data_IF_549861087752
#
_entry.id   IF_549861087752
#
_cell.length_a   1.000
_cell.length_b   1.000
_cell.length_c   1.000
_cell.angle_alpha   90.00
_cell.angle_beta   90.00
_cell.angle_gamma   90.00
#
_symmetry.space_group_name_H-M   'P 1'
#
loop_
_entity.id
_entity.type
_entity.pdbx_description
1 polymer ?
#
# COMPACT_ATOMS: atom_id res chain seq x y z
N UNK A 1 21.34 27.50 8.80
CA UNK A 1 20.93 28.74 8.69
C UNK A 1 21.66 29.60 7.47
N UNK A 2 20.51 29.95 7.16
CA UNK A 2 21.35 30.91 6.01
C UNK A 2 21.56 31.92 6.61
N UNK A 3 22.45 32.77 6.43
CA UNK A 3 23.83 33.96 6.77
C UNK A 3 22.74 35.15 6.82
N UNK A 4 22.23 35.49 7.38
CA UNK A 4 20.99 36.54 7.27
C UNK A 4 21.86 38.08 6.66
N UNK A 5 22.22 38.82 6.06
CA UNK A 5 22.79 39.66 4.95
C UNK A 5 22.45 40.90 6.20
N UNK A 6 23.49 41.58 6.19
CA UNK A 6 22.68 42.99 7.56
C UNK A 6 21.97 43.75 6.34
N UNK A 7 20.29 44.11 7.25
CA UNK A 7 19.15 44.33 6.23
C UNK A 7 18.43 43.71 5.89
N UNK A 8 18.48 42.77 5.86
CA UNK A 8 17.59 41.92 5.48
C UNK A 8 16.06 41.66 6.31
N UNK A 9 15.15 42.29 5.28
CA UNK A 9 13.33 41.79 5.48
C UNK A 9 13.33 43.70 6.13
N UNK A 10 14.38 44.52 5.94
CA UNK A 10 14.03 45.83 6.00
C UNK A 10 12.49 46.95 5.67
N UNK A 11 12.62 46.70 3.72
CA UNK A 11 12.07 47.39 3.22
C UNK A 11 11.78 46.10 1.59
N UNK A 12 11.03 47.08 0.96
CA UNK A 12 10.91 46.10 -0.57
C UNK A 12 12.47 45.55 -1.05
N UNK A 13 13.59 46.63 -1.56
CA UNK A 13 14.72 46.53 -2.13
C UNK A 13 15.53 45.37 -0.91
N UNK A 14 15.28 45.17 0.04
CA UNK A 14 16.04 44.35 1.02
C UNK A 14 15.22 43.41 1.53
N UNK A 15 14.12 42.49 0.60
CA UNK A 15 13.42 41.51 1.15
C UNK A 15 13.94 40.03 1.32
N UNK A 16 13.14 39.91 2.19
CA UNK A 16 13.80 38.32 2.93
C UNK A 16 13.45 37.28 1.68
N UNK A 17 14.42 36.48 1.29
CA UNK A 17 14.49 35.49 0.21
C UNK A 17 14.74 34.47 1.32
N UNK A 18 13.37 33.42 0.51
CA UNK A 18 13.36 31.98 1.46
C UNK A 18 13.74 30.84 0.11
N UNK A 19 15.18 30.29 -0.06
CA UNK A 19 15.50 29.71 -0.81
C UNK A 19 14.78 28.21 -0.53
N UNK A 20 14.22 27.59 -1.80
CA UNK A 20 13.87 26.57 -1.68
C UNK A 20 12.42 26.51 -1.58
N UNK A 21 11.89 27.50 -1.38
CA UNK A 21 10.38 27.61 -1.43
C UNK A 21 9.34 28.54 -2.85
N UNK A 22 8.68 27.91 -3.73
CA UNK A 22 8.71 28.84 -4.83
C UNK A 22 7.26 29.58 -4.23
N UNK A 23 6.90 31.17 -5.08
CA UNK A 23 5.76 31.59 -4.25
C UNK A 23 4.69 30.90 -4.09
N UNK A 24 4.13 30.19 -5.07
CA UNK A 24 2.67 29.53 -5.28
C UNK A 24 3.16 28.20 -3.29
N UNK A 25 4.03 27.41 -3.58
CA UNK A 25 4.24 27.01 -2.07
C UNK A 25 4.01 27.93 -0.95
N UNK A 26 4.74 28.97 -0.99
CA UNK A 26 4.63 29.75 0.22
C UNK A 26 2.77 30.98 0.09
N UNK A 27 2.27 30.58 -0.92
CA UNK A 27 1.21 31.46 -0.68
C UNK A 27 0.09 30.41 -0.27
N UNK A 28 0.18 29.10 -0.70
CA UNK A 28 -0.26 27.80 0.44
C UNK A 28 -0.52 28.27 2.05
N UNK A 29 1.06 28.09 1.59
CA UNK A 29 1.08 28.02 2.91
C UNK A 29 0.89 29.27 4.34
N UNK A 30 0.83 30.26 4.02
CA UNK A 30 0.27 31.78 4.60
C UNK A 30 -1.33 31.51 4.26
N UNK A 31 -1.48 31.29 3.84
CA UNK A 31 -3.60 31.26 3.19
C UNK A 31 -3.90 29.81 4.13
N UNK A 32 -3.21 29.35 4.97
CA UNK A 32 -2.73 28.09 5.50
C UNK A 32 -3.17 28.65 7.00
N UNK A 33 -1.97 29.78 7.30
CA UNK A 33 -2.02 30.24 8.54
C UNK A 33 -2.54 31.06 8.92
N UNK A 34 -3.22 32.22 8.06
CA UNK A 34 -3.75 32.46 8.29
C UNK A 34 -5.66 32.21 8.15
N UNK A 35 -5.90 31.39 8.34
CA UNK A 35 -7.40 30.30 7.93
C UNK A 35 -7.63 29.13 8.20
N UNK A 36 -6.31 28.72 9.38
CA UNK A 36 -6.58 27.58 9.99
C UNK A 36 -7.83 27.14 10.69
N UNK A 37 -8.56 26.87 10.55
CA UNK A 37 -9.96 26.33 10.89
C UNK A 37 -11.27 27.42 9.84
N UNK A 38 -11.04 27.70 9.07
CA UNK A 38 -12.16 27.66 7.64
C UNK A 38 -12.45 26.56 7.24
N UNK A 39 -14.09 25.76 7.39
CA UNK A 39 -14.40 24.80 6.80
C UNK A 39 -14.40 25.04 5.12
N UNK A 40 -14.67 26.18 4.67
CA UNK A 40 -15.11 26.77 3.24
C UNK A 40 -13.41 26.34 2.35
N UNK A 41 -12.33 25.78 3.03
CA UNK A 41 -11.19 25.24 2.00
C UNK A 41 -11.33 24.19 1.68
N UNK A 42 -11.08 23.85 0.26
CA UNK A 42 -11.15 22.75 0.03
C UNK A 42 -9.51 22.86 -0.54
N UNK A 43 -9.16 21.69 0.19
CA UNK A 43 -7.52 21.36 0.33
C UNK A 43 -7.49 20.65 -0.91
N UNK A 44 -6.21 20.87 -1.64
CA UNK A 44 -5.80 20.49 -2.94
C UNK A 44 -4.89 19.15 -2.00
N UNK A 45 -4.36 18.33 -3.61
CA UNK A 45 -2.79 17.86 -3.01
C UNK A 45 -1.94 19.04 -2.70
N UNK A 46 -1.76 19.44 -4.34
CA UNK A 46 -0.61 20.93 -4.33
C UNK A 46 -0.55 21.37 -3.01
N UNK A 47 -1.52 22.21 -2.50
CA UNK A 47 -1.97 22.40 -1.66
C UNK A 47 -1.14 21.82 -0.30
N UNK A 48 -2.09 20.93 0.08
CA UNK A 48 -1.40 20.32 1.26
C UNK A 48 0.47 19.90 1.53
N UNK A 49 0.73 19.51 0.25
CA UNK A 49 2.32 19.50 -0.19
C UNK A 49 3.23 20.28 0.18
N UNK A 50 2.51 21.41 -0.12
CA UNK A 50 3.64 23.06 -0.34
C UNK A 50 3.27 23.34 1.46
N UNK A 51 2.17 22.91 2.12
CA UNK A 51 1.99 23.15 3.90
C UNK A 51 2.79 22.24 4.11
N UNK A 52 3.36 21.13 3.73
CA UNK A 52 4.01 19.57 4.80
C UNK A 52 5.68 20.35 4.62
N UNK A 53 5.55 20.52 2.96
CA UNK A 53 7.00 20.79 2.72
C UNK A 53 7.68 21.70 3.76
N UNK A 54 6.58 22.82 3.43
CA UNK A 54 7.22 24.41 4.13
C UNK A 54 7.37 24.37 5.77
N UNK A 55 6.62 23.38 6.39
CA UNK A 55 6.49 23.00 8.06
C UNK A 55 7.42 22.28 8.37
N UNK A 56 8.02 21.19 7.36
CA UNK A 56 8.76 20.35 7.94
C UNK A 56 10.25 20.98 7.89
N UNK A 57 10.53 21.87 6.83
CA UNK A 57 11.96 22.73 6.62
C UNK A 57 11.52 23.60 8.59
N UNK A 58 10.61 24.34 8.46
CA UNK A 58 11.00 25.18 9.49
C UNK A 58 10.06 24.58 10.82
N UNK A 59 10.36 23.54 11.02
CA UNK A 59 9.80 22.13 12.25
C UNK A 59 8.24 22.72 12.81
N UNK A 60 7.68 22.83 12.30
CA UNK A 60 6.48 23.40 13.06
C UNK A 60 5.39 22.07 12.58
N UNK A 61 5.57 21.20 13.60
CA UNK A 61 5.24 19.61 14.43
C UNK A 61 4.00 19.57 13.74
N UNK A 62 2.78 20.36 14.88
CA UNK A 62 1.09 20.70 14.54
C UNK A 62 0.47 20.54 12.76
N UNK A 63 1.42 21.45 12.24
CA UNK A 63 1.23 21.64 10.70
C UNK A 63 1.52 20.15 10.18
N UNK A 64 2.53 20.11 10.56
CA UNK A 64 2.84 18.18 10.00
C UNK A 64 1.97 17.55 9.98
N UNK A 65 1.36 17.46 11.07
CA UNK A 65 0.31 16.57 11.15
C UNK A 65 -1.08 16.15 10.77
N UNK A 66 -1.82 17.79 10.44
CA UNK A 66 -2.52 18.71 10.23
C UNK A 66 -2.45 18.18 8.68
N UNK A 67 -1.29 18.52 7.71
CA UNK A 67 -1.48 18.25 6.66
C UNK A 67 -1.77 17.07 5.81
N UNK A 68 -0.80 15.99 6.65
CA UNK A 68 -1.14 14.09 6.64
C UNK A 68 -2.16 13.56 6.62
N UNK A 69 -3.04 14.39 8.09
CA UNK A 69 -4.05 13.62 8.17
C UNK A 69 -5.44 14.37 7.43
N UNK A 70 -5.33 15.23 6.77
CA UNK A 70 -5.40 16.18 5.05
C UNK A 70 -5.78 15.33 3.97
N UNK A 71 -4.26 14.87 3.64
CA UNK A 71 -3.92 13.97 2.77
C UNK A 71 -4.40 12.94 2.83
N UNK A 72 -5.08 11.87 3.97
CA UNK A 72 -5.40 10.95 4.33
C UNK A 72 -6.72 11.06 4.12
N UNK A 73 -7.15 12.18 3.82
CA UNK A 73 -8.91 12.18 3.55
C UNK A 73 -8.82 12.06 2.13
N UNK A 74 -8.19 12.29 1.28
CA UNK A 74 -7.99 12.28 -0.38
C UNK A 74 -8.54 10.61 -0.79
N UNK A 75 -8.73 11.00 -1.61
CA UNK A 75 -9.03 9.71 -2.58
C UNK A 75 -7.97 9.03 -3.08
N UNK A 76 -6.44 8.70 -2.76
CA UNK A 76 -5.63 8.12 -3.24
C UNK A 76 -5.33 7.30 -3.53
N UNK A 77 -4.83 7.21 -5.11
CA UNK A 77 -4.06 5.76 -5.03
C UNK A 77 -3.65 5.09 -4.47
N UNK A 78 -3.00 3.51 -4.07
CA UNK A 78 -1.54 2.99 -3.65
C UNK A 78 -0.41 3.96 -4.49
N UNK A 79 -0.08 3.92 -5.55
CA UNK A 79 0.60 4.39 -5.79
C UNK A 79 1.36 5.43 -5.70
N UNK A 80 0.09 6.46 -5.76
CA UNK A 80 0.22 8.14 -5.25
C UNK A 80 0.49 8.30 -3.95
N UNK A 81 0.21 7.49 -2.83
CA UNK A 81 0.56 7.33 -1.77
C UNK A 81 2.10 7.04 -1.55
N UNK A 82 2.67 6.05 -2.42
CA UNK A 82 3.70 5.76 -2.39
C UNK A 82 5.00 6.91 -2.44
N UNK A 83 4.52 7.85 -3.89
CA UNK A 83 5.11 8.55 -4.52
C UNK A 83 5.32 10.02 -3.35
N UNK A 84 4.04 10.55 -2.53
CA UNK A 84 3.81 11.67 -1.85
C UNK A 84 4.62 11.41 -0.95
N UNK A 85 4.91 9.72 -0.16
CA UNK A 85 5.20 8.95 0.92
C UNK A 85 7.06 9.51 0.71
N UNK A 86 7.80 9.41 -0.91
CA UNK A 86 8.90 9.39 -1.05
C UNK A 86 9.35 10.56 -1.22
N UNK A 87 8.56 11.42 -2.01
CA UNK A 87 8.47 13.63 -1.77
C UNK A 87 8.64 13.91 -0.44
N UNK A 88 7.58 12.83 0.39
CA UNK A 88 7.74 14.16 1.18
C UNK A 88 7.83 13.24 2.96
N UNK A 89 8.78 12.41 3.02
CA UNK A 89 9.20 11.21 4.14
C UNK A 89 7.53 10.67 4.67
N UNK A 90 6.75 10.31 4.27
CA UNK A 90 5.50 9.67 5.05
C UNK A 90 5.79 8.20 5.42
N UNK A 91 6.31 7.81 6.22
CA UNK A 91 7.00 6.68 6.33
C UNK A 91 5.66 5.40 6.36
N UNK A 92 4.70 6.19 7.46
CA UNK A 92 3.96 4.84 8.09
C UNK A 92 2.91 4.65 6.80
N UNK A 93 2.87 4.95 5.50
CA UNK A 93 1.98 4.90 4.25
C UNK A 93 2.42 3.88 3.66
N UNK A 94 3.91 3.68 3.87
CA UNK A 94 4.67 2.83 2.91
C UNK A 94 3.55 1.20 3.00
N UNK A 95 3.79 0.55 4.28
CA UNK A 95 3.18 -0.98 4.64
C UNK A 95 1.95 -0.84 3.89
N UNK A 96 0.68 0.17 3.84
CA UNK A 96 -0.17 -0.44 3.38
C UNK A 96 -0.25 -0.09 1.97
N UNK A 97 0.56 0.86 1.62
CA UNK A 97 0.34 0.88 -0.10
C UNK A 97 0.71 0.04 -0.88
N UNK A 98 2.10 -0.38 -0.22
CA UNK A 98 3.10 -1.77 -0.74
C UNK A 98 2.09 -2.84 -0.91
N UNK A 99 1.47 -3.21 0.44
CA UNK A 99 0.26 -4.79 0.23
C UNK A 99 -0.65 -4.26 -0.69
N UNK A 100 -1.45 -3.30 -0.83
CA UNK A 100 -2.68 -3.03 -1.89
C UNK A 100 -1.84 -3.08 -3.14
N UNK A 101 -1.38 -2.22 -3.15
CA UNK A 101 0.00 -2.69 -4.91
C UNK A 101 -0.04 -4.26 -5.21
N UNK A 102 0.43 -4.82 -4.25
CA UNK A 102 1.18 -6.31 -4.44
C UNK A 102 -0.11 -7.13 -4.76
N UNK A 103 -1.19 -6.92 -4.06
CA UNK A 103 -2.46 -7.70 -3.59
C UNK A 103 -3.49 -7.84 -5.06
N UNK A 104 -3.21 -5.79 -5.80
CA UNK A 104 -4.37 -5.65 -6.92
C UNK A 104 -3.99 -6.46 -8.11
N UNK A 105 -4.93 -6.58 -9.06
CA UNK A 105 -4.65 -6.96 -10.71
C UNK A 105 -3.74 -5.83 -10.80
N UNK A 106 -2.50 -5.98 -11.95
CA UNK A 106 -1.78 -5.35 -12.88
C UNK A 106 -2.19 -4.61 -13.36
N UNK A 107 -3.63 -4.88 -14.09
CA UNK A 107 -4.31 -4.45 -14.79
C UNK A 107 -4.96 -3.65 -14.30
N UNK A 108 -5.16 -3.04 -13.06
CA UNK A 108 -6.36 -2.32 -12.36
C UNK A 108 -5.04 -0.71 -12.19
N UNK A 109 -3.66 -1.18 -12.19
CA UNK A 109 -2.45 -0.43 -12.55
C UNK A 109 -2.75 0.43 -13.68
N UNK A 110 -3.00 2.11 -13.67
CA UNK A 110 -2.87 2.85 -14.10
C UNK A 110 -1.94 3.72 -14.86
N UNK A 111 -1.95 4.40 -15.88
CA UNK A 111 -0.89 4.89 -16.53
C UNK A 111 0.01 6.03 -15.91
N UNK A 112 -0.69 6.55 -14.99
CA UNK A 112 -0.52 7.61 -14.06
C UNK A 112 -0.05 6.60 -12.86
N UNK A 113 -0.10 5.39 -11.99
CA UNK A 113 0.26 5.21 -11.16
C UNK A 113 1.35 4.79 -11.72
N UNK A 114 1.52 3.71 -13.00
CA UNK A 114 2.94 3.54 -13.50
C UNK A 114 3.96 5.12 -13.40
N UNK A 115 3.57 6.18 -14.06
CA UNK A 115 4.43 7.50 -13.64
C UNK A 115 4.71 7.91 -12.35
N UNK A 116 4.09 7.17 -11.27
CA UNK A 116 4.20 7.81 -9.80
C UNK A 116 5.36 7.07 -9.23
N UNK A 117 4.93 5.33 -9.50
CA UNK A 117 5.89 4.53 -9.13
C UNK A 117 7.38 4.60 -9.65
N UNK A 118 7.55 5.03 -11.29
CA UNK A 118 8.43 5.26 -12.01
C UNK A 118 8.58 3.11 -11.89
N UNK A 119 10.14 3.16 -13.03
CA UNK A 119 9.82 1.63 -13.63
C UNK A 119 10.50 0.90 -12.28
N UNK A 120 11.42 1.13 -11.50
CA UNK A 120 12.37 0.60 -10.92
C UNK A 120 11.16 -0.23 -9.92
N UNK A 121 10.27 0.69 -9.22
CA UNK A 121 9.25 0.33 -8.02
C UNK A 121 8.46 -0.22 -8.67
N UNK A 122 7.95 0.01 -9.82
CA UNK A 122 6.75 -1.21 -10.88
C UNK A 122 7.31 -2.34 -11.16
N UNK A 123 8.82 -2.58 -11.31
CA UNK A 123 9.27 -3.62 -11.30
C UNK A 123 8.76 -4.48 -10.20
N UNK A 124 9.58 -4.13 -8.83
CA UNK A 124 9.52 -4.58 -7.82
C UNK A 124 8.18 -5.24 -7.91
N UNK A 125 7.16 -4.02 -7.71
CA UNK A 125 5.96 -4.91 -7.27
C UNK A 125 5.09 -5.81 -8.20
N UNK A 126 5.07 -5.91 -9.60
CA UNK A 126 5.36 -6.47 -10.50
C UNK A 126 5.68 -8.28 -10.35
N UNK A 127 6.83 -8.04 -10.03
CA UNK A 127 7.71 -9.57 -9.28
C UNK A 127 7.39 -10.22 -8.15
N UNK A 128 6.90 -9.31 -7.25
CA UNK A 128 6.38 -9.77 -5.86
C UNK A 128 5.13 -10.27 -6.12
N UNK A 129 4.44 -9.67 -7.03
CA UNK A 129 2.95 -10.13 -7.30
C UNK A 129 3.39 -11.57 -7.94
N UNK A 130 4.30 -11.83 -9.04
CA UNK A 130 4.61 -13.05 -9.85
C UNK A 130 4.43 -13.84 -8.98
N UNK A 131 5.60 -13.89 -8.16
CA UNK A 131 6.05 -14.72 -6.90
C UNK A 131 4.65 -15.40 -6.01
N UNK A 132 3.87 -14.13 -5.64
CA UNK A 132 2.80 -14.93 -5.15
C UNK A 132 1.82 -15.51 -5.80
N UNK A 133 1.60 -15.37 -7.22
CA UNK A 133 0.84 -15.76 -7.94
C UNK A 133 1.59 -17.75 -8.70
N UNK A 134 2.78 -18.07 -8.49
CA UNK A 134 3.95 -18.75 -8.24
C UNK A 134 3.04 -19.76 -7.76
N UNK A 135 3.56 -18.92 -6.00
CA UNK A 135 3.20 -19.57 -4.93
C UNK A 135 1.61 -20.77 -4.64
N UNK A 136 0.51 -19.63 -5.20
CA UNK A 136 -0.26 -20.09 -5.03
C UNK A 136 -0.93 -20.97 -6.00
N UNK A 137 -0.08 -21.13 -7.76
CA UNK A 137 0.14 -22.25 -8.38
C UNK A 137 0.53 -23.57 -8.00
N UNK A 138 1.31 -23.39 -6.93
CA UNK A 138 2.03 -24.42 -6.46
C UNK A 138 1.05 -25.04 -5.18
N UNK A 139 0.57 -24.40 -4.49
CA UNK A 139 0.20 -25.18 -3.45
C UNK A 139 -1.60 -25.61 -4.33
N UNK A 140 -2.23 -24.61 -5.17
CA UNK A 140 -3.05 -25.32 -5.77
C UNK A 140 -2.58 -26.63 -6.57
N UNK A 141 -1.99 -26.75 -6.90
CA UNK A 141 -1.30 -27.83 -7.61
C UNK A 141 -1.12 -29.44 -6.85
N UNK A 142 -0.46 -29.20 -5.69
CA UNK A 142 -0.08 -30.15 -4.84
C UNK A 142 -1.05 -29.89 -3.11
N UNK A 143 -1.59 -30.93 -2.96
CA UNK A 143 -2.29 -30.89 -1.45
C UNK A 143 -1.02 -30.69 -0.42
N UNK A 144 -1.22 -30.21 0.47
CA UNK A 144 -0.30 -30.26 1.51
C UNK A 144 -0.30 -31.80 2.09
N UNK A 145 0.07 -32.11 2.78
CA UNK A 145 0.54 -33.46 3.60
C UNK A 145 0.62 -34.82 2.80
N UNK A 146 0.40 -35.01 2.21
CA UNK A 146 0.24 -35.48 1.08
C UNK A 146 1.79 -36.85 1.61
N UNK A 147 2.66 -36.25 2.07
CA UNK A 147 4.27 -36.80 2.24
C UNK A 147 3.86 -37.14 3.71
N UNK A 148 3.12 -36.89 4.51
CA UNK A 148 3.22 -36.95 5.91
C UNK A 148 2.81 -38.39 6.12
N UNK A 149 3.50 -39.22 7.23
CA UNK A 149 3.31 -40.32 7.53
C UNK A 149 2.30 -40.36 8.15
N UNK A 150 1.49 -41.38 7.66
CA UNK A 150 -0.09 -42.08 8.33
C UNK A 150 -0.19 -41.88 9.83
N UNK A 151 -0.86 -41.56 10.58
CA UNK A 151 -1.43 -42.08 11.81
C UNK A 151 -0.96 -43.42 12.09
N UNK A 152 -0.04 -43.79 13.64
CA UNK A 152 -0.25 -45.14 13.97
C UNK A 152 -1.43 -46.16 13.73
N UNK A 153 -2.28 -45.34 13.91
CA UNK A 153 -3.93 -46.08 14.39
C UNK A 153 -4.49 -46.31 13.17
N UNK A 154 -4.18 -45.69 11.58
CA UNK A 154 -4.97 -45.62 10.32
C UNK A 154 -4.65 -46.91 9.83
N UNK A 155 -5.08 -47.71 9.68
CA UNK A 155 -4.89 -49.30 8.93
C UNK A 155 -4.44 -48.40 7.06
N UNK A 156 -3.02 -48.99 6.45
CA UNK A 156 -2.74 -49.44 5.29
C UNK A 156 -3.52 -48.78 4.33
N UNK A 157 -5.03 -49.78 4.57
CA UNK A 157 -6.02 -49.84 3.40
C UNK A 157 -6.97 -48.45 3.42
N UNK A 158 -7.31 -48.31 4.71
CA UNK A 158 -8.22 -46.93 4.61
C UNK A 158 -7.34 -45.50 4.41
N UNK A 159 -5.97 -45.52 4.87
CA UNK A 159 -4.65 -44.75 4.38
C UNK A 159 -4.87 -44.15 3.38
N UNK A 160 -4.91 -44.90 2.40
CA UNK A 160 -5.50 -44.65 0.87
C UNK A 160 -6.65 -43.99 0.18
N UNK A 161 -7.77 -44.89 0.91
CA UNK A 161 -9.16 -43.73 0.58
C UNK A 161 -9.15 -42.28 1.52
N UNK A 162 -8.26 -42.04 2.29
CA UNK A 162 -7.75 -40.84 2.88
C UNK A 162 -7.26 -40.10 1.82
N UNK A 163 -6.13 -40.46 1.52
CA UNK A 163 -5.23 -39.83 0.73
C UNK A 163 -6.34 -39.88 -0.36
N UNK A 164 -7.15 -40.21 -1.26
CA UNK A 164 -7.94 -40.00 -2.42
C UNK A 164 -8.80 -38.97 -2.62
N UNK A 165 -9.03 -39.00 -0.77
CA UNK A 165 -10.59 -38.41 -0.02
C UNK A 165 -9.82 -36.83 -0.55
N UNK A 166 -8.68 -36.60 0.38
CA UNK A 166 -7.76 -35.37 0.30
C UNK A 166 -7.53 -34.44 -0.54
N UNK A 167 -7.18 -35.54 -1.88
CA UNK A 167 -7.07 -34.95 -3.00
C UNK A 167 -8.38 -34.48 -4.19
N UNK A 168 -9.07 -35.21 -4.55
CA UNK A 168 -10.46 -35.17 -4.22
C UNK A 168 -10.84 -33.20 -3.67
N UNK A 169 -10.81 -33.62 -2.59
CA UNK A 169 -11.00 -32.54 -1.28
C UNK A 169 -10.96 -31.24 -1.87
N UNK A 170 -9.37 -31.45 -1.99
CA UNK A 170 -8.29 -30.11 -2.28
C UNK A 170 -8.42 -29.26 -3.56
N UNK A 171 -8.98 -30.44 -4.81
CA UNK A 171 -8.82 -30.29 -6.10
C UNK A 171 -10.26 -29.14 -6.09
N UNK A 172 -10.92 -29.84 -5.57
CA UNK A 172 -12.72 -29.47 -6.42
C UNK A 172 -12.81 -28.23 -5.19
N UNK A 173 -12.55 -28.08 -3.67
CA UNK A 173 -13.06 -26.94 -2.90
C UNK A 173 -11.49 -25.96 -2.62
N UNK A 174 -10.61 -26.07 -2.72
CA UNK A 174 -9.06 -25.13 -2.09
C UNK A 174 -8.64 -25.07 -3.31
N UNK A 175 -8.44 -25.58 -4.54
CA UNK A 175 -7.05 -24.81 -5.49
C UNK A 175 -8.09 -24.23 -6.01
N UNK A 176 -9.70 -24.83 -6.24
CA UNK A 176 -10.13 -23.70 -7.73
C UNK A 176 -9.97 -22.31 -7.01
N UNK A 177 -10.28 -21.88 -5.72
CA UNK A 177 -10.30 -20.59 -5.34
C UNK A 177 -8.91 -20.12 -4.99
N UNK A 178 -7.63 -20.84 -4.84
CA UNK A 178 -6.42 -20.58 -4.83
C UNK A 178 -6.04 -19.82 -6.43
N UNK A 179 -6.82 -20.40 -7.49
CA UNK A 179 -6.50 -20.48 -8.93
C UNK A 179 -7.72 -19.19 -9.30
N UNK A 180 -8.10 -18.62 -8.91
CA UNK A 180 -9.82 -17.77 -8.83
C UNK A 180 -9.28 -16.59 -10.11
N UNK A 181 -9.53 -16.19 -10.98
CA UNK A 181 -8.63 -15.01 -11.77
C UNK A 181 -8.49 -14.00 -11.22
N UNK A 182 -10.24 -13.39 -10.27
CA UNK A 182 -10.24 -12.23 -10.28
C UNK A 182 -10.41 -11.72 -8.96
N UNK A 183 -9.94 -13.25 -8.01
CA UNK A 183 -10.01 -13.60 -6.43
C UNK A 183 -9.77 -14.31 -5.62
N UNK A 184 -8.12 -14.62 -6.25
CA UNK A 184 -7.88 -15.80 -5.63
C UNK A 184 -8.08 -15.76 -4.46
N UNK A 185 -7.66 -17.14 -3.51
CA UNK A 185 -7.92 -16.94 -1.80
C UNK A 185 -6.76 -16.49 -1.80
N UNK A 186 -6.44 -15.81 -0.18
CA UNK A 186 -5.09 -15.07 0.46
C UNK A 186 -4.87 -16.33 0.86
N UNK A 187 -3.39 -16.65 0.85
CA UNK A 187 -2.55 -18.16 1.49
C UNK A 187 -2.94 -17.83 2.88
N UNK A 188 -2.11 -16.83 3.37
CA UNK A 188 -3.10 -17.09 5.24
C UNK A 188 -4.84 -17.17 5.19
N UNK A 189 -5.45 -17.61 4.42
CA UNK A 189 -6.73 -17.68 5.03
C UNK A 189 -7.16 -18.99 4.33
N UNK A 190 -6.56 -19.67 3.95
CA UNK A 190 -6.58 -21.06 3.58
C UNK A 190 -6.93 -22.03 4.55
N UNK A 191 -6.50 -21.69 5.36
CA UNK A 191 -6.41 -22.90 7.02
C UNK A 191 -8.31 -22.74 7.35
N UNK A 192 -8.41 -21.29 7.41
CA UNK A 192 -9.92 -20.66 7.54
C UNK A 192 -10.78 -21.33 6.75
N UNK A 193 -10.66 -21.27 5.54
CA UNK A 193 -11.81 -21.39 4.54
C UNK A 193 -11.67 -22.72 4.19
N UNK A 194 -11.05 -24.31 4.52
CA UNK A 194 -10.67 -25.38 4.57
C UNK A 194 -11.66 -25.84 5.92
N UNK A 195 -11.73 -25.13 7.42
CA UNK A 195 -12.64 -25.38 8.68
C UNK A 195 -13.86 -25.08 8.16
N UNK A 196 -13.95 -24.13 7.09
CA UNK A 196 -15.02 -23.96 6.58
C UNK A 196 -16.12 -24.77 5.73
N UNK A 197 -15.62 -25.51 5.43
CA UNK A 197 -16.38 -26.20 4.70
C UNK A 197 -16.88 -27.18 4.73
N UNK A 198 -18.40 -27.84 4.53
CA UNK A 198 -18.86 -28.90 4.77
C UNK A 198 -17.80 -30.11 4.72
N UNK A 199 -18.37 -31.12 5.71
CA UNK A 199 -17.45 -32.28 5.86
C UNK A 199 -17.65 -33.29 3.98
N UNK A 200 -16.95 -33.61 3.52
CA UNK A 200 -17.32 -34.47 2.76
C UNK A 200 -18.33 -35.36 2.58
N UNK A 201 -18.94 -36.06 3.77
CA UNK A 201 -19.69 -36.73 3.75
C UNK A 201 -21.28 -36.40 4.11
N UNK A 202 -21.52 -35.18 4.23
CA UNK A 202 -23.10 -34.55 3.80
C UNK A 202 -23.47 -33.72 2.29
#
# INVERSE_FOLDING_TARGET
MPSGVEGDGEDSNHAIFLEGISREEFTHFVAWVYHVGSAAQHHTIPSLTAILKISRMWMIENSIEWAISNLKKLDLSPAHKLELTHRHSIPEWIPHATRALVISPLAAISKDDVSWLGLRVYSIIAKAREMIECEQKTIAAVPPGLSLEPDPNCPASQHQLCREAWICFWWHKVARQLLHPTRPLPLDAVIDYIASQPHPDN
#
